data_IF_998206896380
#
_entry.id   IF_998206896380
#
_cell.length_a   1.000
_cell.length_b   1.000
_cell.length_c   1.000
_cell.angle_alpha   90.00
_cell.angle_beta   90.00
_cell.angle_gamma   90.00
#
_symmetry.space_group_name_H-M   'P 1'
#
loop_
_entity.id
_entity.type
_entity.pdbx_description
1 polymer ?
#
# COMPACT_ATOMS: atom_id res chain seq x y z
N UNK A 1 -13.49 -4.81 0.91
CA UNK A 1 -13.49 -4.58 0.74
C UNK A 1 -12.95 -5.45 -0.08
N UNK A 2 -12.73 -5.34 -0.86
CA UNK A 2 -12.39 -6.10 -1.37
C UNK A 2 -12.04 -6.09 -2.23
N UNK A 3 -12.43 -5.54 -2.94
CA UNK A 3 -11.66 -5.99 -3.45
C UNK A 3 -11.40 -6.25 -4.65
N UNK A 4 -11.10 -5.65 -5.25
CA UNK A 4 -10.86 -5.53 -6.24
C UNK A 4 -9.60 -6.14 -6.60
N UNK A 5 -9.29 -7.39 -6.32
CA UNK A 5 -8.23 -8.18 -6.78
C UNK A 5 -9.00 -9.28 -7.52
N UNK A 6 -8.23 -9.72 -8.49
CA UNK A 6 -8.50 -10.83 -9.15
C UNK A 6 -8.32 -11.83 -8.22
N UNK A 7 -8.45 -13.19 -8.81
CA UNK A 7 -9.31 -14.63 -7.73
C UNK A 7 -7.49 -14.83 -7.14
N UNK A 8 -6.77 -14.85 -7.74
CA UNK A 8 -5.60 -14.99 -7.43
C UNK A 8 -4.90 -14.46 -6.30
N UNK A 9 -4.85 -13.26 -6.64
CA UNK A 9 -4.68 -12.19 -5.53
C UNK A 9 -5.43 -12.01 -4.16
N UNK A 10 -6.56 -12.40 -4.27
CA UNK A 10 -7.61 -12.09 -3.40
C UNK A 10 -7.25 -13.23 -2.78
N UNK A 11 -7.05 -14.66 -3.26
CA UNK A 11 -6.60 -15.55 -2.46
C UNK A 11 -5.43 -15.67 -1.06
N UNK A 12 -4.30 -14.67 -1.99
CA UNK A 12 -3.11 -14.81 -0.88
C UNK A 12 -3.22 -13.24 -0.04
N UNK A 13 -4.24 -12.84 -0.68
CA UNK A 13 -4.82 -11.73 0.35
C UNK A 13 -5.16 -12.17 1.81
N UNK A 14 -6.53 -13.10 1.76
CA UNK A 14 -6.69 -13.93 2.88
C UNK A 14 -5.78 -14.27 3.62
N UNK A 15 -4.25 -14.92 3.15
CA UNK A 15 -3.46 -15.46 3.82
C UNK A 15 -2.24 -14.87 4.45
N UNK A 16 -2.82 -13.04 4.45
CA UNK A 16 -1.54 -12.58 5.46
C UNK A 16 -2.33 -11.93 6.74
N UNK A 17 -1.28 -12.85 6.88
CA UNK A 17 -2.00 -12.61 8.61
C UNK A 17 -0.70 -11.97 9.58
N UNK A 18 -0.77 -10.68 10.34
CA UNK A 18 0.43 -9.71 10.58
C UNK A 18 0.83 -10.38 12.19
N UNK A 19 1.80 -10.54 12.55
CA UNK A 19 2.26 -10.84 13.69
C UNK A 19 2.32 -9.49 14.44
N UNK A 20 2.59 -9.52 16.09
CA UNK A 20 2.58 -8.24 16.56
C UNK A 20 3.46 -7.24 15.71
N UNK A 21 4.77 -7.75 15.49
CA UNK A 21 6.03 -6.51 15.15
C UNK A 21 5.69 -6.01 13.50
N UNK A 22 4.91 -6.65 12.80
CA UNK A 22 4.13 -6.24 11.90
C UNK A 22 3.53 -5.60 11.82
N UNK A 23 2.52 -5.56 12.53
CA UNK A 23 1.65 -4.71 13.08
C UNK A 23 1.49 -3.02 13.30
N UNK A 24 2.76 -3.63 14.19
CA UNK A 24 3.28 -2.36 14.71
C UNK A 24 4.16 -1.48 13.80
N UNK A 25 4.79 -2.00 12.84
CA UNK A 25 5.08 -1.32 11.56
C UNK A 25 3.95 -0.95 10.78
N UNK A 26 3.15 -1.28 10.02
CA UNK A 26 2.06 -0.81 9.71
C UNK A 26 1.50 0.68 10.19
N UNK A 27 1.47 0.38 11.94
CA UNK A 27 0.78 1.11 12.57
C UNK A 27 1.89 2.47 12.66
N UNK A 28 3.19 2.13 12.35
CA UNK A 28 4.04 3.44 12.98
C UNK A 28 4.24 4.17 11.58
N UNK A 29 3.99 3.84 10.57
CA UNK A 29 4.25 4.33 9.20
C UNK A 29 2.65 4.13 8.31
N UNK A 30 1.75 4.37 9.13
CA UNK A 30 0.24 4.87 8.18
C UNK A 30 0.53 5.92 7.17
N UNK A 31 1.61 7.01 7.68
CA UNK A 31 1.62 8.17 7.27
C UNK A 31 2.32 8.02 5.59
N UNK A 32 3.01 7.14 5.31
CA UNK A 32 3.44 6.88 4.22
C UNK A 32 2.15 6.85 3.03
N UNK A 33 0.83 5.92 3.76
CA UNK A 33 0.30 5.86 2.66
C UNK A 33 -0.50 7.17 2.26
N UNK A 34 -0.75 8.11 3.11
CA UNK A 34 -1.00 9.41 3.13
C UNK A 34 -0.38 10.27 1.82
N UNK A 35 1.40 10.12 2.10
CA UNK A 35 1.75 10.83 1.47
C UNK A 35 1.99 10.25 0.05
N UNK A 36 2.46 9.18 -0.44
CA UNK A 36 2.43 8.38 -1.87
C UNK A 36 0.32 8.83 -2.18
N UNK A 37 -0.63 8.67 -1.83
CA UNK A 37 -1.71 8.77 -1.97
C UNK A 37 -2.33 10.49 -2.48
N UNK A 38 -1.68 11.18 -1.39
CA UNK A 38 -1.61 12.88 -1.74
C UNK A 38 -0.73 13.16 -3.16
N UNK A 39 0.23 12.48 -3.63
CA UNK A 39 1.27 12.87 -4.31
C UNK A 39 0.66 12.38 -5.67
N UNK A 40 -0.20 11.12 -5.69
CA UNK A 40 -0.90 10.39 -6.73
C UNK A 40 -2.07 11.13 -6.82
N UNK A 41 -2.64 11.37 -6.31
CA UNK A 41 -3.89 12.32 -6.65
C UNK A 41 -3.80 13.82 -7.64
N UNK A 42 -2.59 14.35 -6.89
CA UNK A 42 -2.47 15.45 -7.25
C UNK A 42 -1.90 15.16 -8.80
N UNK A 43 -0.90 14.39 -9.12
CA UNK A 43 -0.48 14.28 -10.45
C UNK A 43 -1.96 13.60 -11.51
N UNK A 44 -3.03 13.14 -10.71
CA UNK A 44 -4.15 12.60 -11.76
C UNK A 44 -5.15 13.77 -12.12
N UNK A 45 -4.93 14.83 -11.36
CA UNK A 45 -5.62 16.30 -11.49
C UNK A 45 -5.23 16.58 -12.57
N UNK A 46 -3.68 16.32 -12.40
CA UNK A 46 -2.64 17.61 -13.30
C UNK A 46 -2.87 17.17 -15.14
N UNK A 47 -3.30 15.76 -14.86
CA UNK A 47 -3.61 15.27 -16.28
C UNK A 47 -5.11 15.71 -16.76
N UNK A 48 -5.55 16.37 -15.60
CA UNK A 48 -7.29 16.19 -15.82
C UNK A 48 -8.04 14.66 -16.11
N UNK A 49 -7.83 13.66 -15.95
CA UNK A 49 -8.13 12.64 -15.76
C UNK A 49 -9.19 12.04 -14.97
N UNK A 50 -10.55 11.81 -15.25
CA UNK A 50 -11.30 11.81 -14.48
C UNK A 50 -11.37 9.60 -14.20
N UNK A 51 -11.03 9.93 -13.05
CA UNK A 51 -11.09 8.59 -12.68
C UNK A 51 -12.11 8.24 -11.84
N UNK A 52 -12.46 6.66 -12.16
CA UNK A 52 -13.27 6.20 -11.36
C UNK A 52 -12.65 5.99 -10.09
N UNK A 53 -11.47 5.94 -9.84
CA UNK A 53 -10.30 6.13 -8.50
C UNK A 53 -11.06 6.87 -7.59
N UNK A 54 -11.12 6.48 -6.43
CA UNK A 54 -11.75 7.85 -5.31
C UNK A 54 -10.72 8.06 -4.38
N UNK A 55 -10.43 8.71 -3.49
CA UNK A 55 -9.35 9.18 -2.90
C UNK A 55 -9.26 7.99 -1.94
N UNK A 56 -10.88 7.52 -2.06
CA UNK A 56 -10.87 6.50 -0.78
C UNK A 56 -10.52 5.15 -1.19
N UNK A 57 -10.47 4.82 -2.34
CA UNK A 57 -10.25 3.68 -2.96
C UNK A 57 -8.67 3.42 -2.96
N UNK A 58 -8.26 4.49 -2.93
CA UNK A 58 -6.09 4.65 -3.16
C UNK A 58 -5.92 4.14 -1.87
N UNK A 59 -6.92 5.03 -0.74
CA UNK A 59 -6.28 5.27 0.42
C UNK A 59 -6.27 3.04 1.10
N UNK A 60 -7.11 2.89 0.81
CA UNK A 60 -7.42 1.26 0.81
C UNK A 60 -6.33 0.59 -0.04
N UNK A 61 -6.30 0.97 -1.32
CA UNK A 61 -5.07 0.02 -1.96
C UNK A 61 -4.18 0.06 -0.89
N UNK A 62 -3.67 1.54 -0.84
CA UNK A 62 -2.24 1.86 -0.27
C UNK A 62 -2.38 1.05 1.35
N UNK A 63 -3.31 1.07 1.43
CA UNK A 63 -2.93 0.72 3.18
C UNK A 63 -2.97 -0.85 3.15
N UNK A 64 -3.33 -1.38 1.95
CA UNK A 64 -2.95 -2.86 1.65
C UNK A 64 -1.72 -3.47 1.42
N UNK A 65 -1.21 -2.36 0.59
CA UNK A 65 0.14 -2.20 -0.15
C UNK A 65 1.16 -2.28 1.25
N UNK A 66 0.96 -1.15 2.55
CA UNK A 66 1.40 -0.91 3.51
C UNK A 66 1.21 -2.46 4.24
N UNK A 67 0.45 -3.28 4.13
CA UNK A 67 0.33 -4.37 5.05
C UNK A 67 1.06 -5.61 4.30
N UNK A 68 0.82 -5.68 3.02
CA UNK A 68 2.16 -6.36 2.32
C UNK A 68 3.36 -6.18 2.63
N UNK A 69 3.70 -4.76 2.29
CA UNK A 69 5.55 -4.71 2.60
C UNK A 69 5.84 -5.09 4.33
N UNK A 70 4.85 -4.80 5.58
CA UNK A 70 5.06 -5.34 6.72
C UNK A 70 5.50 -6.88 6.35
N UNK A 71 4.26 -7.50 5.59
CA UNK A 71 4.19 -9.04 5.56
C UNK A 71 5.72 -9.40 5.14
N UNK A 72 6.08 -8.72 3.68
CA UNK A 72 7.06 -9.30 3.34
C UNK A 72 8.74 -8.65 3.39
N UNK A 73 8.33 -7.77 4.56
CA UNK A 73 9.69 -7.15 4.53
C UNK A 73 11.20 -8.29 4.96
N UNK A 74 12.05 -8.05 4.72
CA UNK A 74 13.45 -9.08 5.17
C UNK A 74 14.23 -7.93 6.07
N UNK A 75 14.31 -8.45 7.35
CA UNK A 75 15.05 -7.81 7.97
C UNK A 75 16.32 -7.91 8.16
N UNK A 76 16.84 -8.98 7.14
CA UNK A 76 18.01 -9.32 7.06
C UNK A 76 18.90 -8.34 6.01
N UNK A 77 18.05 -7.53 5.11
CA UNK A 77 18.67 -6.70 4.48
C UNK A 77 18.80 -5.19 4.45
N UNK A 78 19.38 -5.00 5.79
CA UNK A 78 20.17 -3.81 5.82
C UNK A 78 18.92 -2.42 5.37
N UNK A 79 18.35 -2.53 4.75
CA UNK A 79 17.33 -1.43 4.35
C UNK A 79 16.12 -1.10 5.20
N UNK A 80 16.01 0.35 5.19
CA UNK A 80 14.88 0.85 6.39
C UNK A 80 13.74 0.11 5.57
N UNK A 81 12.39 0.40 6.73
CA UNK A 81 11.55 -0.46 6.12
C UNK A 81 10.93 0.67 5.61
N UNK A 82 10.77 1.77 6.22
CA UNK A 82 10.01 3.33 5.71
C UNK A 82 10.58 3.83 3.80
N UNK A 83 11.34 3.23 3.80
CA UNK A 83 11.98 2.86 2.11
C UNK A 83 11.09 1.99 1.43
N UNK A 84 11.68 0.98 1.97
CA UNK A 84 10.85 -0.36 1.35
C UNK A 84 9.39 -0.57 1.07
N UNK A 85 8.66 -0.20 2.28
CA UNK A 85 6.77 0.21 2.50
C UNK A 85 6.74 1.40 1.17
N UNK A 86 6.94 2.79 1.35
CA UNK A 86 7.32 3.32 0.40
C UNK A 86 7.11 2.95 -1.09
N UNK A 87 8.21 2.16 -1.71
CA UNK A 87 8.69 2.00 -2.99
C UNK A 87 7.15 0.70 -2.73
N UNK A 88 6.71 -0.14 -2.33
CA UNK A 88 5.93 -0.87 -2.80
C UNK A 88 4.48 -0.39 -2.46
N UNK A 89 3.90 0.51 -1.81
CA UNK A 89 3.35 1.17 -1.83
C UNK A 89 2.89 2.07 -2.79
N UNK A 90 4.19 2.48 -3.91
CA UNK A 90 4.13 3.76 -4.70
C UNK A 90 3.70 2.31 -5.80
N UNK A 91 4.37 1.52 -5.88
CA UNK A 91 4.10 0.65 -7.26
C UNK A 91 3.00 0.23 -7.24
N UNK A 92 2.18 -0.16 -6.14
CA UNK A 92 1.03 -1.32 -6.17
C UNK A 92 0.02 0.36 -6.74
N UNK A 93 0.76 1.28 -5.79
CA UNK A 93 -1.07 2.60 -6.44
C UNK A 93 -0.79 2.66 -7.80
N UNK A 94 0.17 3.14 -7.90
CA UNK A 94 0.66 3.70 -9.65
C UNK A 94 0.26 2.04 -10.81
N UNK A 95 0.65 1.16 -10.56
CA UNK A 95 0.10 0.28 -11.36
C UNK A 95 -1.19 -0.05 -11.50
#
# INVERSE_FOLDING_TARGET
MVLKYKDGDLMNEKKIVLNEAQKMLVEKNLSIVQIVINKFMRNIQGDNITPDYSKEDAIQDGYLALCKAAFTFDYGKNIPFEGYATTVVHNYVYS
#
